data_IF_180569528872
#
_entry.id   IF_180569528872
#
_cell.length_a   1.000
_cell.length_b   1.000
_cell.length_c   1.000
_cell.angle_alpha   90.00
_cell.angle_beta   90.00
_cell.angle_gamma   90.00
#
_symmetry.space_group_name_H-M   'P 1'
#
loop_
_entity.id
_entity.type
_entity.pdbx_description
1 polymer ?
#
# COMPACT_ATOMS: atom_id res chain seq x y z
N UNK A 1 1.73 25.22 -5.83
CA UNK A 1 2.61 24.85 -6.66
C UNK A 1 3.82 23.42 -5.40
N UNK A 2 3.77 22.34 -5.39
CA UNK A 2 5.06 21.40 -4.90
C UNK A 2 5.80 21.51 -4.76
N UNK A 3 6.64 21.13 -3.70
CA UNK A 3 8.34 21.32 -4.01
C UNK A 3 8.66 20.60 -5.09
N UNK A 4 10.23 20.77 -5.65
CA UNK A 4 11.18 20.00 -6.91
C UNK A 4 10.49 18.68 -6.41
N UNK A 5 9.80 17.46 -6.84
CA UNK A 5 9.81 16.27 -6.41
C UNK A 5 8.70 15.51 -5.27
N UNK A 6 7.94 16.76 -5.67
CA UNK A 6 6.47 16.42 -4.53
C UNK A 6 5.51 15.94 -5.35
N UNK A 7 4.30 15.12 -5.77
CA UNK A 7 3.67 14.87 -5.88
C UNK A 7 1.83 15.63 -5.34
N UNK A 8 1.39 15.94 -6.13
CA UNK A 8 -0.07 16.45 -6.19
C UNK A 8 -1.43 16.01 -6.11
N UNK A 9 -1.67 15.45 -5.07
CA UNK A 9 -2.94 15.32 -4.32
C UNK A 9 -4.40 15.50 -5.21
N UNK A 10 -5.46 14.64 -5.71
CA UNK A 10 -6.67 15.85 -5.87
C UNK A 10 -7.15 16.79 -5.64
N UNK A 11 -6.70 16.68 -3.92
CA UNK A 11 -7.14 17.65 -3.32
C UNK A 11 -6.50 19.30 -3.12
N UNK A 12 -5.35 18.98 -3.81
CA UNK A 12 -4.66 20.19 -4.03
C UNK A 12 -3.20 19.99 -3.28
N UNK A 13 -3.36 18.79 -1.91
CA UNK A 13 -2.39 18.57 -1.16
C UNK A 13 -1.15 18.48 -1.98
N UNK A 14 0.06 18.26 -1.07
CA UNK A 14 1.38 18.01 -1.85
C UNK A 14 2.01 17.14 -0.48
N UNK A 15 1.94 15.61 -0.93
CA UNK A 15 2.86 14.85 -0.73
C UNK A 15 4.17 14.51 -0.86
N UNK A 16 5.14 13.75 -0.84
CA UNK A 16 6.33 13.02 -1.15
C UNK A 16 6.30 11.68 -1.75
N UNK A 17 6.77 11.53 -3.01
CA UNK A 17 6.75 10.78 -3.60
C UNK A 17 6.52 9.29 -3.00
N UNK A 18 7.40 9.27 -2.05
CA UNK A 18 7.70 7.69 -1.43
C UNK A 18 6.41 7.47 -0.46
N UNK A 19 5.39 8.68 -0.41
CA UNK A 19 4.22 8.79 0.61
C UNK A 19 3.25 7.95 -0.34
N UNK A 20 3.24 7.59 -1.82
CA UNK A 20 2.34 6.97 -2.69
C UNK A 20 2.21 5.62 -2.67
N UNK A 21 0.95 4.89 -3.00
CA UNK A 21 0.52 3.73 -3.06
C UNK A 21 1.60 3.00 -0.84
N UNK A 22 1.43 3.65 -0.14
CA UNK A 22 2.36 2.80 1.09
C UNK A 22 0.85 2.32 1.78
N UNK A 23 -0.21 2.44 1.49
CA UNK A 23 -1.54 2.07 1.92
C UNK A 23 -1.95 2.88 2.92
N UNK A 24 -1.14 4.03 3.50
CA UNK A 24 -1.51 5.00 4.04
C UNK A 24 -1.99 6.54 3.57
N UNK A 25 -3.10 6.83 3.77
CA UNK A 25 -3.88 8.34 3.41
C UNK A 25 -3.20 9.13 3.83
N UNK A 26 -1.73 9.34 3.39
CA UNK A 26 -1.13 11.34 3.29
C UNK A 26 -1.80 12.28 2.85
N UNK A 27 -2.67 12.16 1.54
CA UNK A 27 -3.59 13.12 0.67
C UNK A 27 -4.50 13.54 1.69
N UNK A 28 -5.09 13.08 2.61
CA UNK A 28 -6.33 13.12 3.62
C UNK A 28 -7.60 12.65 2.36
N UNK A 29 -7.34 13.13 1.12
CA UNK A 29 -8.64 12.14 0.20
C UNK A 29 -8.37 10.87 0.19
N UNK A 30 -7.17 10.00 0.11
CA UNK A 30 -6.72 8.91 -0.10
C UNK A 30 -6.52 8.76 -1.56
N UNK A 31 -6.30 10.03 -2.60
CA UNK A 31 -5.66 10.18 -3.47
C UNK A 31 -4.32 9.74 -3.92
N UNK A 32 -3.78 9.53 -3.03
CA UNK A 32 -2.07 8.70 -3.32
C UNK A 32 -1.97 7.42 -3.43
N UNK A 33 -3.23 6.49 -2.90
CA UNK A 33 -3.69 5.00 -2.92
C UNK A 33 -4.81 4.83 -4.16
N UNK A 34 -5.17 5.86 -5.11
CA UNK A 34 -6.26 5.58 -6.31
C UNK A 34 -5.58 4.41 -6.86
N UNK A 35 -4.44 5.25 -7.85
CA UNK A 35 -3.96 4.36 -9.09
C UNK A 35 -2.53 4.37 -8.47
N UNK A 36 -2.63 3.14 -7.80
CA UNK A 36 -1.49 2.20 -7.55
C UNK A 36 -1.43 0.90 -8.42
N UNK A 37 -0.59 0.83 -9.28
CA UNK A 37 0.07 -0.37 -10.19
C UNK A 37 -0.06 -1.48 -8.92
N UNK A 38 -0.52 -2.67 -9.29
CA UNK A 38 -0.30 -4.04 -8.28
C UNK A 38 1.30 -3.56 -9.19
N UNK A 39 1.82 -3.99 -8.17
CA UNK A 39 3.56 -4.65 -8.03
C UNK A 39 3.64 -5.37 -9.73
N UNK A 40 4.09 -5.70 -10.55
CA UNK A 40 4.12 -6.05 -11.91
C UNK A 40 4.80 -7.19 -10.96
N UNK A 41 4.37 -8.63 -10.89
CA UNK A 41 4.84 -9.62 -10.23
C UNK A 41 5.67 -10.20 -11.51
N UNK A 42 7.25 -9.40 -11.72
CA UNK A 42 8.52 -10.05 -12.25
C UNK A 42 8.81 -10.80 -11.45
N UNK A 43 8.74 -12.21 -11.52
CA UNK A 43 9.25 -12.88 -9.98
C UNK A 43 10.35 -13.26 -10.48
N UNK A 44 11.23 -12.12 -9.69
CA UNK A 44 12.19 -11.90 -9.08
C UNK A 44 12.24 -11.46 -8.19
N UNK A 45 11.97 -12.23 -6.82
CA UNK A 45 11.66 -12.27 -5.45
C UNK A 45 12.26 -11.12 -4.68
N UNK A 46 11.04 -10.00 -5.19
CA UNK A 46 10.94 -8.83 -3.61
C UNK A 46 9.53 -8.33 -4.16
N UNK A 47 8.77 -8.11 -3.49
CA UNK A 47 7.66 -6.98 -3.38
C UNK A 47 5.99 -7.39 -4.63
N UNK A 48 5.07 -8.17 -4.09
CA UNK A 48 3.70 -7.85 -4.17
C UNK A 48 2.83 -9.08 -3.69
N UNK A 49 2.36 -9.34 -2.42
CA UNK A 49 1.40 -9.89 -1.80
C UNK A 49 0.83 -8.84 -1.41
N UNK A 50 -0.55 -8.93 -2.26
CA UNK A 50 -1.61 -8.53 -1.21
C UNK A 50 -1.86 -9.01 -0.07
N UNK A 51 -1.41 -9.23 0.91
CA UNK A 51 -1.90 -9.66 2.04
C UNK A 51 -3.17 -9.60 2.84
N UNK A 52 -4.27 -9.30 1.77
CA UNK A 52 -5.64 -9.56 2.94
C UNK A 52 -6.18 -10.81 3.20
N UNK A 53 -5.46 -11.66 3.57
CA UNK A 53 -5.86 -12.92 4.24
C UNK A 53 -5.19 -13.22 5.59
N UNK A 54 -5.31 -13.07 6.86
CA UNK A 54 -4.88 -13.83 7.53
C UNK A 54 -6.32 -13.54 8.96
N UNK A 55 -6.95 -13.98 8.41
CA UNK A 55 -7.79 -15.18 8.87
C UNK A 55 -7.49 -16.52 8.68
N UNK A 56 -5.92 -17.13 8.87
CA UNK A 56 -5.56 -18.38 9.20
C UNK A 56 -6.09 -18.65 10.53
N UNK A 57 -6.88 -18.93 10.57
CA UNK A 57 -8.06 -20.36 11.15
C UNK A 57 -6.42 -21.14 11.61
N UNK A 58 -6.27 -21.09 12.86
CA UNK A 58 -5.12 -21.92 13.23
C UNK A 58 -5.41 -23.57 13.46
N UNK A 59 -5.53 -23.87 11.77
CA UNK A 59 -5.93 -25.27 12.32
C UNK A 59 -4.91 -26.59 12.60
N UNK A 60 -4.13 -25.72 13.34
CA UNK A 60 -2.94 -26.45 13.91
C UNK A 60 -2.55 -26.39 15.35
N UNK A 61 -2.59 -27.11 16.33
CA UNK A 61 -2.06 -27.40 17.92
C UNK A 61 -2.61 -26.58 19.11
N UNK A 62 -3.84 -26.68 19.62
CA UNK A 62 -4.06 -26.50 20.46
C UNK A 62 -5.12 -26.96 21.46
N UNK A 63 -5.38 -28.02 20.30
CA UNK A 63 -6.90 -29.49 21.25
C UNK A 63 -5.97 -30.70 21.31
N UNK A 64 -4.79 -30.65 22.20
CA UNK A 64 -4.18 -32.11 22.77
C UNK A 64 -4.35 -31.54 23.92
N UNK A 65 -6.02 -32.31 24.38
CA UNK A 65 -6.16 -32.83 25.60
C UNK A 65 -7.35 -33.42 25.15
#
# INVERSE_FOLDING_TARGET
MCFHGAWRCANGNCILNKYLCDGHNFCGDNSDEWNCDPPTVEITTASSTSLQANETYLVTTSFLF
#
